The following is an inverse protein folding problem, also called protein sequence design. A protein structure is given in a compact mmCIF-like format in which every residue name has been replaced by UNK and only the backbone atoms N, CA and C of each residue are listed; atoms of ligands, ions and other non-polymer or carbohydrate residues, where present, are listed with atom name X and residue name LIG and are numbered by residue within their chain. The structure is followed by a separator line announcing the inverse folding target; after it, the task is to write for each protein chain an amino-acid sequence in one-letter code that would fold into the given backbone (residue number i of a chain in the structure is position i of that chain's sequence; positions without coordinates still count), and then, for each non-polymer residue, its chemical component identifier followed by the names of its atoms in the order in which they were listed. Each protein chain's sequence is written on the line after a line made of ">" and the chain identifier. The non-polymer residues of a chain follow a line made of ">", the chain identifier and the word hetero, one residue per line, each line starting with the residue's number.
data_IF_731055606658
#
_entry.id   IF_731055606658
#
_cell.length_a   1.000
_cell.length_b   1.000
_cell.length_c   1.000
_cell.angle_alpha   90.00
_cell.angle_beta   90.00
_cell.angle_gamma   90.00
#
_symmetry.space_group_name_H-M   'P 1'
#
loop_
_entity.id
_entity.type
_entity.pdbx_description
1 polymer ?
#
# COMPACT_ATOMS: atom_id res chain seq x y z
N UNK A 1 -17.34 4.00 17.11
CA UNK A 1 -16.81 5.26 17.03
C UNK A 1 -16.47 5.23 15.34
N UNK A 2 -16.66 6.25 14.36
CA UNK A 2 -15.96 6.12 13.24
C UNK A 2 -14.83 6.71 12.96
N UNK A 3 -13.57 6.09 12.31
CA UNK A 3 -12.73 6.21 12.44
C UNK A 3 -12.10 7.41 12.11
N UNK A 4 -11.63 8.50 12.35
CA UNK A 4 -10.83 9.74 11.71
C UNK A 4 -9.89 9.22 10.74
N UNK A 5 -10.38 9.69 9.35
CA UNK A 5 -8.76 9.53 8.05
C UNK A 5 -7.80 10.17 8.87
N UNK A 6 -6.37 9.94 8.49
CA UNK A 6 -5.31 10.55 8.64
C UNK A 6 -5.31 11.48 8.32
N UNK A 7 -5.50 11.98 7.06
CA UNK A 7 -5.47 13.17 6.16
C UNK A 7 -6.57 13.86 5.91
N UNK A 8 -7.79 13.60 7.01
CA UNK A 8 -9.23 14.03 7.16
C UNK A 8 -8.83 15.85 6.87
N UNK A 9 -8.06 16.58 7.65
CA UNK A 9 -7.42 17.68 7.41
C UNK A 9 -7.16 18.50 6.30
N UNK A 10 -6.24 17.42 5.40
CA UNK A 10 -5.26 18.28 4.85
C UNK A 10 -5.91 17.50 3.44
N UNK A 11 -6.47 16.47 2.79
CA UNK A 11 -6.52 15.92 1.69
C UNK A 11 -8.12 16.61 1.18
N UNK A 12 -8.00 17.91 0.60
CA UNK A 12 -9.01 18.42 -0.24
C UNK A 12 -9.16 18.04 -1.75
N UNK A 13 -10.05 17.83 -2.24
CA UNK A 13 -10.79 17.38 -3.70
C UNK A 13 -10.44 18.42 -4.37
N UNK A 14 -10.26 18.23 -5.79
CA UNK A 14 -10.04 19.23 -7.03
C UNK A 14 -8.83 18.76 -8.03
N UNK A 15 -8.89 19.74 -8.73
CA UNK A 15 -7.25 20.04 -9.74
C UNK A 15 -6.54 20.68 -8.98
N UNK A 16 -5.12 20.31 -9.50
CA UNK A 16 -4.09 20.88 -9.03
C UNK A 16 -2.78 20.91 -9.78
N UNK A 17 -2.18 21.85 -9.34
CA UNK A 17 -0.41 22.06 -10.43
C UNK A 17 -0.84 22.72 -12.20
N UNK A 18 -0.07 22.02 -12.37
CA UNK A 18 -0.06 22.44 -14.29
C UNK A 18 -0.97 21.09 -15.30
N UNK A 19 -2.27 21.45 -14.46
CA UNK A 19 -3.65 20.58 -14.88
C UNK A 19 -4.10 21.76 -16.32
N UNK A 20 -3.66 22.49 -16.79
CA UNK A 20 -4.29 23.48 -17.83
C UNK A 20 -3.67 22.90 -18.92
N UNK A 21 -4.88 22.87 -20.16
CA UNK A 21 -4.87 22.56 -21.29
C UNK A 21 -4.67 20.85 -21.12
N UNK A 22 -5.10 20.21 -20.08
CA UNK A 22 -4.41 18.94 -20.05
C UNK A 22 -6.52 18.05 -20.03
N UNK A 23 -6.19 16.92 -20.46
CA UNK A 23 -7.86 16.24 -20.75
C UNK A 23 -7.54 15.84 -19.13
N UNK A 24 -8.72 16.12 -18.37
CA UNK A 24 -8.76 15.71 -16.83
C UNK A 24 -8.88 13.91 -17.02
N UNK A 25 -9.50 13.65 -17.50
CA UNK A 25 -9.28 11.97 -17.69
C UNK A 25 -7.31 10.76 -17.37
N UNK A 26 -6.66 11.98 -18.39
CA UNK A 26 -5.44 11.71 -18.29
C UNK A 26 -4.41 11.85 -17.18
N UNK A 27 -5.05 13.09 -16.58
CA UNK A 27 -4.20 13.56 -14.98
C UNK A 27 -3.58 12.30 -14.27
N UNK A 28 -2.52 12.97 -13.54
CA UNK A 28 -2.66 11.78 -12.17
C UNK A 28 -3.78 11.64 -11.48
N UNK A 29 -4.12 10.63 -11.14
CA UNK A 29 -4.85 10.71 -10.09
C UNK A 29 -4.53 10.78 -8.23
N UNK A 30 -4.93 10.96 -7.00
CA UNK A 30 -4.23 11.02 -5.95
C UNK A 30 -5.07 11.33 -5.01
N UNK A 31 -5.37 9.72 -4.17
CA UNK A 31 -6.74 9.69 -3.60
C UNK A 31 -6.06 9.07 -2.06
N UNK A 32 -6.94 9.27 -1.35
CA UNK A 32 -6.67 8.54 0.22
C UNK A 32 -7.75 7.47 0.17
N UNK A 33 -7.28 6.46 0.46
CA UNK A 33 -7.76 4.78 0.33
C UNK A 33 -8.03 4.77 1.85
N UNK A 34 -9.24 4.39 2.52
CA UNK A 34 -9.91 4.36 3.32
C UNK A 34 -10.41 2.67 3.74
N UNK A 35 -10.70 2.36 4.91
CA UNK A 35 -12.00 1.28 5.90
C UNK A 35 -10.65 -0.32 4.88
N UNK A 36 -9.88 -0.06 4.29
CA UNK A 36 -9.05 -1.37 4.59
C UNK A 36 -9.03 -2.25 6.01
N UNK A 37 -8.80 -3.62 5.89
CA UNK A 37 -8.50 -4.40 6.91
C UNK A 37 -6.55 -4.89 6.32
N UNK A 38 -5.64 -4.40 6.95
CA UNK A 38 -4.59 -4.26 7.60
C UNK A 38 -3.88 -5.26 7.96
N UNK A 39 -3.38 -6.68 7.99
CA UNK A 39 -2.47 -7.23 9.04
C UNK A 39 -1.37 -7.54 8.60
N UNK A 40 -0.46 -7.36 9.60
CA UNK A 40 1.04 -8.40 9.19
C UNK A 40 1.24 -9.62 10.37
N UNK A 41 1.51 -10.73 9.45
CA UNK A 41 1.94 -11.96 9.28
C UNK A 41 3.06 -11.76 9.49
N UNK A 42 3.78 -12.63 11.29
CA UNK A 42 4.91 -12.80 11.07
C UNK A 42 5.48 -14.31 11.96
N UNK A 43 5.79 -14.86 11.12
CA UNK A 43 6.22 -16.52 11.07
C UNK A 43 7.85 -16.73 12.50
N UNK A 44 7.48 -16.79 13.31
CA UNK A 44 8.23 -17.00 14.42
C UNK A 44 9.55 -17.88 13.86
N UNK A 45 11.11 -17.67 14.31
CA UNK A 45 12.23 -18.46 14.09
C UNK A 45 11.92 -19.95 14.31
N UNK A 46 11.41 -20.11 15.37
CA UNK A 46 11.22 -21.68 15.68
C UNK A 46 10.14 -22.35 15.51
N UNK A 47 9.38 -21.57 14.99
CA UNK A 47 8.08 -22.53 14.22
C UNK A 47 8.48 -23.68 12.74
N UNK A 48 7.79 -24.87 13.12
CA UNK A 48 8.16 -25.89 12.40
C UNK A 48 7.48 -26.09 11.15
N UNK A 49 6.27 -25.03 11.42
CA UNK A 49 4.73 -24.89 10.41
C UNK A 49 5.12 -24.78 9.02
N UNK A 50 5.03 -25.52 7.91
CA UNK A 50 4.87 -24.91 6.69
C UNK A 50 3.79 -23.60 6.47
N UNK A 51 4.18 -22.10 5.82
CA UNK A 51 3.50 -21.18 6.08
C UNK A 51 2.87 -21.33 4.24
N UNK A 52 4.18 -22.03 3.39
CA UNK A 52 3.14 -22.30 2.16
C UNK A 52 1.70 -23.21 1.92
N UNK A 53 1.51 -24.06 3.26
CA UNK A 53 0.44 -24.90 3.43
C UNK A 53 -0.62 -24.10 3.80
N UNK A 54 -0.87 -23.06 4.25
CA UNK A 54 -1.86 -21.91 5.01
C UNK A 54 -2.18 -21.17 3.33
N UNK A 55 -3.30 -21.32 3.40
CA UNK A 55 -4.50 -20.95 2.57
C UNK A 55 -5.39 -20.07 3.25
N UNK A 56 -5.10 -18.18 2.65
CA UNK A 56 -5.83 -17.62 3.34
C UNK A 56 -7.02 -16.88 1.86
N UNK A 57 -7.98 -16.96 2.00
CA UNK A 57 -9.05 -16.22 0.85
C UNK A 57 -8.58 -16.55 0.06
N UNK A 58 -8.05 -17.82 -0.56
CA UNK A 58 -7.83 -18.78 -1.61
C UNK A 58 -6.27 -18.34 -1.85
N UNK A 59 -5.73 -17.93 -1.24
CA UNK A 59 -3.79 -17.09 -1.97
C UNK A 59 -3.15 -17.75 -0.46
N UNK A 60 -2.09 -18.60 -1.17
CA UNK A 60 -0.82 -18.84 -0.41
C UNK A 60 0.27 -17.70 0.16
N UNK A 61 0.75 -17.62 1.54
CA UNK A 61 1.99 -17.19 1.37
C UNK A 61 3.13 -17.36 0.11
N UNK A 62 3.55 -16.37 -0.05
CA UNK A 62 5.30 -16.34 -0.61
C UNK A 62 6.41 -15.60 -0.01
N UNK A 63 7.43 -16.66 0.43
CA UNK A 63 8.69 -15.56 1.08
C UNK A 63 9.75 -15.49 -0.13
N UNK A 64 9.31 -14.68 -0.74
CA UNK A 64 10.00 -14.15 -2.32
C UNK A 64 10.03 -12.46 -2.29
N UNK A 65 11.53 -12.01 -2.18
CA UNK A 65 11.42 -10.34 -2.06
C UNK A 65 10.82 -10.19 -3.47
N UNK A 66 9.97 -8.83 -2.73
CA UNK A 66 9.14 -8.14 -3.56
C UNK A 66 8.14 -8.79 -4.21
N UNK A 67 7.53 -10.08 -4.09
CA UNK A 67 5.97 -10.67 -4.34
C UNK A 67 5.04 -10.27 -3.89
N UNK A 68 3.79 -9.92 -4.89
CA UNK A 68 2.44 -9.79 -4.15
C UNK A 68 1.85 -10.90 -4.27
N UNK A 69 1.17 -11.75 -3.88
CA UNK A 69 -0.20 -12.97 -4.26
C UNK A 69 -1.54 -12.14 -4.19
N UNK A 70 -2.59 -12.21 -5.07
CA UNK A 70 -3.63 -11.12 -5.13
C UNK A 70 -4.64 -11.77 -5.85
N UNK A 71 -6.01 -11.64 -5.00
CA UNK A 71 -6.93 -12.18 -5.52
C UNK A 71 -7.90 -10.96 -6.21
N UNK A 72 -9.28 -10.40 -6.20
CA UNK A 72 -10.14 -9.58 -6.27
C UNK A 72 -10.20 -8.55 -4.95
N UNK A 73 -9.96 -9.25 -3.87
CA UNK A 73 -10.42 -8.66 -2.66
C UNK A 73 -9.11 -8.21 -1.67
N UNK A 74 -7.97 -9.42 -1.96
CA UNK A 74 -7.07 -9.52 -0.95
C UNK A 74 -5.91 -9.36 -1.72
N UNK A 75 -4.66 -8.69 -1.01
CA UNK A 75 -3.30 -8.89 -1.62
C UNK A 75 -2.24 -9.23 -0.11
N UNK A 76 -1.46 -10.29 -0.39
CA UNK A 76 -0.62 -10.65 0.50
C UNK A 76 0.98 -9.74 0.34
N UNK A 77 1.08 -9.13 0.56
CA UNK A 77 2.91 -8.32 -0.03
C UNK A 77 3.95 -9.07 1.25
N UNK A 78 5.12 -9.52 0.25
CA UNK A 78 6.09 -9.83 1.06
C UNK A 78 6.75 -8.92 1.73
N UNK A 79 6.70 -8.33 3.03
CA UNK A 79 7.28 -7.43 3.65
C UNK A 79 8.57 -7.54 4.74
N UNK A 80 9.44 -8.91 4.35
CA UNK A 80 10.77 -9.51 4.89
C UNK A 80 10.69 -10.70 5.04
N UNK A 81 11.54 -11.35 5.26
CA UNK A 81 11.64 -12.70 5.44
C UNK A 81 10.70 -13.27 6.33
N UNK A 82 10.24 -14.54 6.68
CA UNK A 82 8.57 -14.75 7.34
C UNK A 82 8.07 -13.81 7.66
N UNK A 83 7.79 -12.54 7.19
CA UNK A 83 7.00 -11.47 7.44
C UNK A 83 6.20 -11.08 6.19
N UNK A 84 4.95 -11.14 6.36
CA UNK A 84 3.93 -10.38 5.05
C UNK A 84 3.03 -9.27 5.48
N UNK A 85 2.40 -8.33 4.62
CA UNK A 85 1.44 -7.27 4.83
C UNK A 85 0.04 -7.86 3.94
N UNK A 86 -1.15 -8.32 4.94
CA UNK A 86 -1.55 -8.63 4.07
C UNK A 86 -3.39 -7.50 4.01
N UNK A 87 -3.16 -6.95 2.63
CA UNK A 87 -4.52 -5.79 2.74
C UNK A 87 -5.69 -6.69 1.88
N UNK A 88 -6.79 -6.34 2.43
CA UNK A 88 -7.85 -6.74 2.10
C UNK A 88 -9.37 -5.60 2.31
N UNK A 89 -10.31 -5.85 1.17
CA UNK A 89 -11.69 -4.90 1.91
C UNK A 89 -12.25 -5.74 2.46
N UNK A 90 -12.39 -7.19 2.93
CA UNK A 90 -12.83 -8.26 3.40
C UNK A 90 -12.47 -8.40 4.82
N UNK A 91 -13.70 -6.85 5.65
CA UNK A 91 -12.82 -6.96 7.26
C UNK A 91 -13.51 -8.40 7.54
N UNK A 92 -14.20 -9.07 7.87
CA UNK A 92 -14.11 -10.68 8.22
C UNK A 92 -12.97 -11.54 8.16
N UNK A 93 -12.73 -11.41 7.02
CA UNK A 93 -11.23 -12.11 7.13
C UNK A 93 -10.22 -12.09 8.70
N UNK A 94 -10.26 -10.87 9.33
CA UNK A 94 -9.07 -10.64 10.42
C UNK A 94 -9.58 -12.43 11.64
N UNK A 95 -11.01 -12.14 11.50
CA UNK A 95 -11.45 -13.59 12.38
C UNK A 95 -10.33 -14.77 11.94
N UNK A 96 -10.73 -15.20 10.57
CA UNK A 96 -10.19 -16.47 10.04
C UNK A 96 -8.53 -16.37 9.78
N UNK A 97 -8.03 -14.97 9.93
CA UNK A 97 -6.47 -15.08 10.31
C UNK A 97 -6.53 -15.63 11.71
N UNK A 98 -7.01 -15.21 12.32
CA UNK A 98 -6.63 -15.09 13.71
C UNK A 98 -7.03 -17.04 14.32
N UNK A 99 -7.78 -17.03 13.65
CA UNK A 99 -7.85 -18.69 13.47
C UNK A 99 -7.22 -19.64 13.09
N UNK A 100 -6.40 -19.16 11.65
CA UNK A 100 -5.47 -20.33 10.81
C UNK A 100 -4.18 -20.01 11.87
N UNK A 101 -3.31 -18.93 11.79
CA UNK A 101 -2.16 -18.45 12.35
C UNK A 101 -2.26 -18.64 13.96
N UNK A 102 -2.10 -19.57 14.32
CA UNK A 102 -1.56 -20.00 15.86
C UNK A 102 -0.43 -19.16 16.75
N UNK A 103 -0.98 -18.47 17.90
CA UNK A 103 0.18 -17.99 18.34
C UNK A 103 1.72 -18.42 19.07
N UNK A 104 1.54 -19.87 19.33
CA UNK A 104 2.67 -20.20 19.11
C UNK A 104 3.55 -20.40 18.19
N UNK A 105 3.21 -20.35 16.72
CA UNK A 105 3.91 -20.00 15.94
C UNK A 105 3.90 -18.71 14.97
N UNK A 106 3.28 -17.94 15.14
CA UNK A 106 2.26 -17.02 14.23
C UNK A 106 2.83 -15.11 15.24
N UNK A 107 2.79 -14.53 15.00
CA UNK A 107 2.86 -13.19 15.30
C UNK A 107 1.53 -12.56 14.66
N UNK A 108 0.24 -12.41 14.71
CA UNK A 108 -0.49 -11.28 14.31
C UNK A 108 -1.10 -10.05 14.76
N UNK A 109 -0.92 -8.88 13.71
CA UNK A 109 -1.20 -7.73 14.05
C UNK A 109 -2.12 -7.08 13.28
N UNK A 110 -3.57 -6.63 13.65
CA UNK A 110 -4.25 -5.25 13.27
C UNK A 110 -3.66 -4.39 12.95
N UNK A 111 -3.28 -4.09 11.80
CA UNK A 111 -2.29 -2.63 12.04
C UNK A 111 -3.28 -1.02 10.86
N UNK A 112 -5.16 -2.27 10.88
CA UNK A 112 -5.84 -1.23 9.73
C UNK A 112 -6.20 -0.21 10.57
N UNK A 113 -5.88 0.25 11.72
CA UNK A 113 -5.63 1.72 12.08
C UNK A 113 -4.79 2.68 12.20
N UNK A 114 -3.51 1.94 11.90
CA UNK A 114 -2.12 2.33 12.34
C UNK A 114 -1.81 3.16 11.24
N UNK A 115 -2.08 3.05 9.84
CA UNK A 115 -1.96 3.37 8.49
C UNK A 115 -2.67 4.24 7.66
N UNK A 116 -1.79 5.49 7.03
CA UNK A 116 -2.27 6.64 5.92
C UNK A 116 -1.75 5.32 4.63
N UNK A 117 -2.99 5.81 3.87
CA UNK A 117 -2.94 5.22 2.83
C UNK A 117 -3.24 6.16 1.56
N UNK A 118 -2.58 6.36 0.81
CA UNK A 118 -2.22 6.87 -0.63
C UNK A 118 -1.98 6.07 -1.94
N UNK A 119 -3.10 6.64 -3.00
CA UNK A 119 -3.35 6.05 -4.56
C UNK A 119 -2.54 6.80 -5.74
N UNK A 120 -1.90 6.21 -6.24
CA UNK A 120 -1.74 7.07 -7.39
C UNK A 120 -2.42 6.38 -8.60
N UNK A 121 -2.77 6.81 -9.57
CA UNK A 121 -3.43 6.30 -10.63
C UNK A 121 -2.81 6.91 -11.58
N UNK A 122 -1.94 6.87 -12.57
CA UNK A 122 -2.21 7.68 -14.16
C UNK A 122 -0.44 7.40 -14.75
N UNK A 123 0.01 7.58 -16.11
CA UNK A 123 1.64 7.47 -16.18
C UNK A 123 2.57 7.81 -15.54
N UNK A 124 1.92 9.38 -14.76
CA UNK A 124 3.17 10.16 -14.04
C UNK A 124 3.57 9.35 -12.30
N UNK A 125 2.46 8.33 -12.26
CA UNK A 125 3.06 7.95 -10.87
C UNK A 125 4.28 7.49 -10.83
N UNK A 126 4.61 6.59 -11.28
CA UNK A 126 6.17 6.57 -10.97
C UNK A 126 7.19 7.14 -10.88
N UNK A 127 6.95 8.55 -11.78
CA UNK A 127 7.95 9.85 -11.81
C UNK A 127 7.90 10.17 -10.55
N UNK A 128 6.43 11.02 -9.93
CA UNK A 128 6.50 11.20 -8.85
C UNK A 128 7.14 10.55 -7.53
N UNK A 129 7.06 9.02 -7.79
CA UNK A 129 7.97 8.64 -6.54
C UNK A 129 9.52 8.63 -6.90
N UNK A 130 9.45 9.12 -7.78
CA UNK A 130 11.51 9.24 -8.60
C UNK A 130 12.09 10.20 -7.85
N UNK A 131 11.08 11.13 -7.55
CA UNK A 131 11.65 11.97 -7.08
C UNK A 131 12.14 12.15 -5.56
N UNK A 132 11.55 11.51 -4.52
CA UNK A 132 11.81 11.28 -3.31
C UNK A 132 12.30 10.03 -2.69
N UNK A 133 12.35 9.00 -3.54
CA UNK A 133 12.67 7.72 -3.42
C UNK A 133 13.77 7.03 -4.03
N UNK A 134 14.24 6.44 -3.65
CA UNK A 134 15.68 6.26 -4.01
C UNK A 134 15.78 4.65 -4.94
N UNK A 135 14.39 4.21 -4.99
CA UNK A 135 14.18 2.73 -5.54
C UNK A 135 13.80 3.25 -6.64
N UNK A 136 14.66 2.29 -8.09
CA UNK A 136 14.50 2.45 -9.44
C UNK A 136 13.07 1.62 -9.50
N UNK A 137 11.98 2.63 -9.94
CA UNK A 137 10.68 2.36 -10.13
C UNK A 137 10.45 1.62 -11.77
N UNK A 138 11.23 1.53 -12.40
CA UNK A 138 11.21 1.00 -13.77
C UNK A 138 11.43 -0.27 -14.03
N UNK A 139 11.93 -1.08 -12.84
CA UNK A 139 12.24 -2.51 -12.74
C UNK A 139 10.58 -3.16 -11.53
N UNK A 140 9.94 -1.71 -11.56
CA UNK A 140 8.69 -2.36 -10.73
C UNK A 140 7.43 -2.58 -11.67
N UNK A 141 6.86 -3.76 -11.26
CA UNK A 141 5.90 -4.49 -12.18
C UNK A 141 4.60 -4.97 -11.21
N UNK A 142 3.15 -4.66 -11.68
CA UNK A 142 2.15 -5.49 -11.57
C UNK A 142 2.45 -6.77 -10.67
N UNK A 143 1.93 -6.50 -9.04
CA UNK A 143 2.09 -7.75 -8.33
C UNK A 143 3.35 -7.47 -7.41
N UNK A 144 4.00 -6.43 -7.73
CA UNK A 144 5.77 -6.00 -6.89
C UNK A 144 5.27 -5.50 -5.57
N UNK A 145 6.18 -5.35 -4.57
CA UNK A 145 5.70 -5.01 -3.85
C UNK A 145 7.27 -3.97 -2.90
N UNK A 146 7.85 -2.76 -2.47
CA UNK A 146 8.57 -2.57 -1.68
C UNK A 146 8.85 -1.66 -0.54
N UNK A 147 9.78 -1.81 0.46
CA UNK A 147 9.87 -1.29 1.37
C UNK A 147 10.58 -0.01 0.79
N UNK A 148 10.60 1.22 1.40
CA UNK A 148 11.31 2.51 0.75
C UNK A 148 11.47 3.47 1.70
N UNK A 149 11.86 4.56 1.57
CA UNK A 149 11.41 6.13 2.15
C UNK A 149 11.27 6.75 0.76
N UNK A 150 10.15 8.04 0.91
CA UNK A 150 10.19 9.35 0.17
C UNK A 150 10.70 10.28 1.13
N UNK A 151 11.77 10.87 0.90
CA UNK A 151 12.19 12.11 1.65
C UNK A 151 12.09 11.94 3.40
N UNK A 152 12.87 10.46 3.24
CA UNK A 152 12.76 9.62 4.94
C UNK A 152 12.00 9.35 5.60
N UNK A 153 10.60 9.32 5.14
CA UNK A 153 9.35 8.60 5.60
C UNK A 153 9.49 7.49 5.11
N UNK A 154 9.63 6.39 6.12
CA UNK A 154 9.35 4.54 5.60
C UNK A 154 8.23 4.98 4.92
N UNK A 155 8.18 3.87 4.08
CA UNK A 155 6.82 3.22 3.67
C UNK A 155 6.84 1.98 2.79
N UNK A 156 5.97 1.76 2.78
CA UNK A 156 5.83 0.04 1.40
C UNK A 156 4.79 0.86 0.32
N UNK A 157 5.41 0.85 -0.67
CA UNK A 157 4.53 0.61 -2.37
C UNK A 157 4.36 -0.78 -2.48
N UNK A 158 2.84 -0.49 -2.86
CA UNK A 158 2.17 -1.88 -3.74
C UNK A 158 1.45 -1.43 -5.24
N UNK A 159 2.17 -2.50 -5.75
CA UNK A 159 2.30 -2.14 -7.43
C UNK A 159 0.90 -2.78 -8.09
N UNK A 160 -0.13 -2.37 -8.10
CA UNK A 160 -1.46 -2.85 -8.06
C UNK A 160 -1.53 -3.05 -9.61
N UNK A 161 -1.06 -1.86 -10.37
CA UNK A 161 -1.06 -2.10 -12.41
C UNK A 161 -0.33 -1.55 -12.83
N UNK A 162 -0.07 -2.23 -14.23
CA UNK A 162 1.35 -1.27 -14.85
C UNK A 162 0.60 -0.41 -15.79
N UNK A 163 -1.29 -0.07 -16.45
CA UNK A 163 -1.44 0.43 -17.78
C UNK A 163 -3.29 0.55 -17.23
N UNK A 164 -3.23 1.65 -16.47
CA UNK A 164 -2.55 3.21 -16.55
C UNK A 164 -1.67 2.23 -14.59
N UNK A 165 -0.18 2.91 -14.71
CA UNK A 165 0.12 3.06 -13.54
C UNK A 165 -0.51 2.96 -12.39
N UNK A 166 -1.06 1.42 -11.67
CA UNK A 166 -1.55 2.17 -10.32
C UNK A 166 -0.84 1.79 -8.85
N UNK A 167 -0.41 2.86 -8.10
CA UNK A 167 0.44 2.38 -7.17
C UNK A 167 0.03 2.39 -5.68
N UNK A 168 -0.03 1.92 -4.41
CA UNK A 168 -1.17 2.12 -3.30
C UNK A 168 0.37 2.29 -2.62
N UNK A 169 0.40 3.13 -1.74
CA UNK A 169 1.68 3.69 -0.97
C UNK A 169 1.06 3.42 1.19
N UNK A 170 1.87 2.74 1.47
CA UNK A 170 1.59 2.75 2.86
C UNK A 170 2.48 3.17 4.02
N UNK A 171 2.14 4.38 4.69
CA UNK A 171 3.07 4.71 5.58
C UNK A 171 2.17 4.78 7.28
N UNK A 172 3.22 4.86 8.02
CA UNK A 172 2.80 5.10 10.11
C UNK A 172 2.14 6.13 9.70
N UNK A 173 0.37 6.37 10.20
CA UNK A 173 -0.47 6.93 10.26
C UNK A 173 0.11 8.48 10.78
N UNK A 174 1.05 8.03 11.72
CA UNK A 174 1.98 9.83 12.21
C UNK A 174 2.37 10.44 10.85
N UNK A 175 3.10 9.67 10.14
CA UNK A 175 3.36 10.30 9.19
C UNK A 175 2.72 10.67 7.74
N UNK A 176 1.49 9.83 7.76
CA UNK A 176 0.68 10.22 6.82
C UNK A 176 0.34 11.63 6.17
N UNK A 177 0.20 12.88 6.95
CA UNK A 177 0.33 14.13 6.64
C UNK A 177 1.54 14.41 5.80
N UNK A 178 2.70 14.25 6.40
CA UNK A 178 3.71 14.69 5.75
C UNK A 178 4.18 13.74 4.19
N UNK A 179 3.94 12.62 4.44
CA UNK A 179 4.07 12.04 3.27
C UNK A 179 2.62 12.33 1.86
N UNK A 180 1.64 12.76 2.46
CA UNK A 180 0.81 12.98 1.42
C UNK A 180 1.12 14.89 0.49
N UNK A 181 1.72 15.43 1.44
CA UNK A 181 2.50 16.59 1.09
C UNK A 181 3.39 16.73 0.12
N UNK A 182 4.58 15.63 0.69
CA UNK A 182 5.38 15.51 -0.29
C UNK A 182 5.42 15.12 -1.85
N UNK A 183 4.12 13.95 -1.44
CA UNK A 183 3.69 13.13 -2.77
C UNK A 183 2.96 14.28 -3.32
N UNK A 184 1.67 14.97 -3.23
CA UNK A 184 0.93 16.37 -3.97
C UNK A 184 1.92 17.19 -3.81
N UNK A 185 2.82 17.66 -3.20
CA UNK A 185 3.99 18.99 -3.97
C UNK A 185 4.67 18.07 -4.97
N UNK A 186 5.25 17.01 -5.06
CA UNK A 186 5.80 16.21 -6.46
C UNK A 186 4.75 16.08 -7.43
N UNK A 187 3.55 16.40 -7.20
CA UNK A 187 2.96 16.01 -8.54
C UNK A 187 2.05 17.24 -8.90
N UNK A 188 2.46 18.49 -8.41
CA UNK A 188 2.06 19.67 -8.80
C UNK A 188 2.68 20.09 -10.23
N UNK A 189 4.02 19.86 -10.77
CA UNK A 189 4.50 19.47 -11.81
C UNK A 189 3.85 18.59 -13.50
N UNK A 190 3.60 17.32 -12.87
CA UNK A 190 2.39 16.84 -13.79
C UNK A 190 0.62 17.25 -14.12
N UNK A 191 0.76 18.41 -12.94
CA UNK A 191 -0.87 18.17 -12.84
C UNK A 191 -1.60 16.88 -12.33
N UNK A 192 -2.56 17.03 -11.14
CA UNK A 192 -3.09 15.96 -10.79
C UNK A 192 -4.46 16.42 -10.13
N UNK A 193 -5.36 15.17 -10.45
CA UNK A 193 -6.68 15.46 -9.84
C UNK A 193 -6.88 14.60 -8.39
N UNK A 194 -7.07 15.40 -6.99
CA UNK A 194 -7.42 14.84 -6.47
C UNK A 194 -8.73 14.47 -5.47
N UNK A 195 -8.96 13.00 -5.07
CA UNK A 195 -10.40 12.82 -5.27
C UNK A 195 -10.57 11.71 -3.66
#
# INVERSE_FOLDING_TARGET
>A
MTSVSALNHIHKTGLFGNHENKNEENLLKVSEIKNLLIVQIVQYKNSTVSFESIDIDSLKLKNEPQIVVSNNYTRILWNGPKNWLLVSTKKDLLKNISEVFKETDFAVTDLSHSRAIIELEGTEAKEVLKKGCPFNFNILQKNNSVNSTYNGIAFTVDMLDDNPNKIRLFALRSFGESLYHSITDASLEFGFKAG
#
